data_IF_735247066735
#
_entry.id   IF_735247066735
#
_cell.length_a   1.000
_cell.length_b   1.000
_cell.length_c   1.000
_cell.angle_alpha   90.00
_cell.angle_beta   90.00
_cell.angle_gamma   90.00
#
_symmetry.space_group_name_H-M   'P 1'
#
loop_
_entity.id
_entity.type
_entity.pdbx_description
1 polymer ?
#
# COMPACT_ATOMS: atom_id res chain seq x y z
N UNK A 1 5.90 -13.53 16.41
CA UNK A 1 6.36 -12.43 16.65
C UNK A 1 6.49 -11.42 15.46
N UNK A 2 5.93 -10.18 15.72
CA UNK A 2 6.15 -8.90 15.09
C UNK A 2 7.85 -8.59 15.39
N UNK A 3 8.36 -8.18 14.27
CA UNK A 3 9.74 -7.72 14.22
C UNK A 3 9.88 -6.24 14.26
N UNK A 4 10.05 -5.45 15.59
CA UNK A 4 9.86 -4.46 15.79
C UNK A 4 10.84 -3.41 14.72
N UNK A 5 12.11 -3.97 13.88
CA UNK A 5 12.58 -3.48 13.00
C UNK A 5 11.80 -3.14 11.74
N UNK A 6 10.87 -3.99 11.65
CA UNK A 6 9.81 -4.06 10.10
C UNK A 6 9.69 -2.50 9.99
N UNK A 7 9.15 -1.85 10.52
CA UNK A 7 8.04 -0.46 10.66
C UNK A 7 9.41 0.54 9.95
N UNK A 8 10.37 0.36 10.51
CA UNK A 8 11.47 1.53 10.44
C UNK A 8 12.35 1.08 8.71
N UNK A 9 12.34 -0.47 8.73
CA UNK A 9 12.85 -0.59 7.24
C UNK A 9 12.15 -0.32 5.93
N UNK A 10 10.98 -0.78 6.48
CA UNK A 10 9.97 -0.20 5.31
C UNK A 10 9.96 1.07 4.77
N UNK A 11 9.60 1.80 6.21
CA UNK A 11 9.67 3.49 5.58
C UNK A 11 10.92 4.19 5.01
N UNK A 12 12.31 3.17 5.45
CA UNK A 12 13.47 3.93 4.90
C UNK A 12 13.85 3.46 3.23
N UNK A 13 13.75 2.13 3.18
CA UNK A 13 13.65 1.79 1.82
C UNK A 13 12.63 2.30 0.69
N UNK A 14 11.49 2.95 1.86
CA UNK A 14 10.53 3.90 0.48
C UNK A 14 10.84 5.79 0.49
N UNK A 15 12.08 5.38 0.86
CA UNK A 15 12.37 7.38 1.10
C UNK A 15 11.19 8.19 2.16
N UNK A 16 10.73 7.72 2.78
CA UNK A 16 9.91 7.92 3.80
C UNK A 16 9.14 8.49 3.28
N UNK A 17 8.15 8.46 2.23
CA UNK A 17 7.34 8.43 1.55
C UNK A 17 5.77 7.76 0.99
N UNK A 18 4.91 7.98 1.03
CA UNK A 18 3.66 7.05 1.27
C UNK A 18 3.70 6.71 -0.56
N UNK A 19 4.14 5.41 -0.68
CA UNK A 19 4.04 4.59 -1.98
C UNK A 19 2.99 5.19 -3.38
N UNK A 20 1.97 5.45 -2.78
CA UNK A 20 0.58 5.66 -3.99
C UNK A 20 0.89 7.29 -3.85
N UNK A 21 0.54 8.22 -3.32
CA UNK A 21 0.48 9.71 -2.93
C UNK A 21 1.62 10.52 -2.80
N UNK A 22 2.77 9.62 -2.59
CA UNK A 22 3.85 10.89 -2.49
C UNK A 22 4.23 11.87 -1.26
N UNK A 23 3.04 11.61 -0.26
CA UNK A 23 2.67 11.94 1.10
C UNK A 23 4.13 11.58 1.72
N UNK A 24 4.93 12.64 2.31
CA UNK A 24 5.97 12.76 2.91
C UNK A 24 6.73 13.67 4.11
N UNK A 25 5.09 14.24 5.00
CA UNK A 25 5.07 14.86 5.50
C UNK A 25 5.62 14.64 7.05
N UNK A 26 6.78 15.70 7.95
CA UNK A 26 7.39 15.78 8.82
C UNK A 26 7.03 16.85 9.85
N UNK A 27 7.65 16.39 11.03
CA UNK A 27 7.50 17.55 12.15
C UNK A 27 8.64 17.29 12.97
N UNK A 28 10.04 17.92 12.89
CA UNK A 28 11.19 18.14 13.49
C UNK A 28 11.49 17.35 13.09
N UNK A 29 11.66 16.69 11.59
CA UNK A 29 12.72 15.70 10.97
C UNK A 29 12.08 14.45 11.26
N UNK A 30 10.71 13.90 11.65
CA UNK A 30 10.01 12.68 12.33
C UNK A 30 9.06 12.98 10.88
N UNK A 31 8.98 11.83 10.31
CA UNK A 31 7.56 11.20 9.40
C UNK A 31 6.68 11.39 10.52
N UNK A 32 5.14 12.37 10.05
CA UNK A 32 4.14 11.89 10.86
C UNK A 32 2.96 11.49 9.79
N UNK A 33 2.02 10.81 10.28
CA UNK A 33 1.00 10.15 9.63
C UNK A 33 1.81 8.83 8.22
N UNK A 34 2.76 8.47 8.72
CA UNK A 34 3.05 7.26 7.54
C UNK A 34 3.51 5.95 8.39
N UNK A 35 3.28 4.97 7.85
CA UNK A 35 2.76 3.62 8.28
C UNK A 35 3.83 2.49 7.34
N UNK A 36 3.92 1.59 8.21
CA UNK A 36 4.63 0.61 7.55
C UNK A 36 3.46 -0.58 7.19
N UNK A 37 2.66 -0.80 6.09
CA UNK A 37 1.79 -1.76 5.77
C UNK A 37 2.22 -3.05 5.04
N UNK A 38 1.86 -3.88 5.62
CA UNK A 38 2.17 -5.34 5.19
C UNK A 38 1.04 -5.46 3.78
N UNK A 39 1.92 -5.86 2.92
CA UNK A 39 1.02 -6.47 1.59
C UNK A 39 0.06 -7.89 1.83
N UNK A 40 0.84 -8.64 2.59
CA UNK A 40 0.51 -10.04 2.73
C UNK A 40 0.91 -9.84 4.28
N UNK A 41 -0.41 -9.51 5.06
CA UNK A 41 -0.72 -9.33 6.52
C UNK A 41 -0.08 -10.29 7.43
N UNK A 42 0.83 -10.00 8.15
CA UNK A 42 1.49 -10.39 9.42
C UNK A 42 0.52 -11.29 10.62
N UNK A 43 -0.64 -10.79 10.34
CA UNK A 43 -2.12 -12.08 11.27
C UNK A 43 -2.27 -13.00 10.33
N UNK A 44 -1.64 -13.13 9.09
CA UNK A 44 -2.48 -14.07 8.15
C UNK A 44 -1.18 -14.52 7.49
N UNK A 45 -0.28 -14.94 8.34
CA UNK A 45 1.22 -15.45 8.39
C UNK A 45 2.10 -14.74 7.34
N UNK A 46 1.54 -13.26 6.56
CA UNK A 46 3.04 -12.70 6.26
C UNK A 46 3.98 -12.29 6.74
N UNK A 47 5.15 -12.61 5.97
CA UNK A 47 6.55 -12.35 6.99
C UNK A 47 6.76 -10.68 6.90
N UNK A 48 8.01 -10.24 7.51
CA UNK A 48 8.38 -9.01 8.10
C UNK A 48 9.34 -8.94 6.90
N UNK A 49 9.33 -9.00 5.75
CA UNK A 49 10.44 -8.23 4.74
C UNK A 49 9.72 -7.33 4.03
N UNK A 50 10.87 -6.72 3.71
CA UNK A 50 10.92 -5.49 2.43
C UNK A 50 10.32 -5.26 1.38
N UNK A 51 9.94 -6.44 0.89
CA UNK A 51 9.14 -7.03 -0.40
C UNK A 51 7.76 -7.42 -0.13
N UNK A 52 7.51 -7.28 1.16
CA UNK A 52 6.12 -7.45 2.08
C UNK A 52 5.64 -6.09 2.31
N UNK A 53 6.35 -5.17 2.33
CA UNK A 53 6.01 -3.83 2.79
C UNK A 53 5.67 -2.75 1.94
N UNK A 54 5.11 -1.73 2.73
CA UNK A 54 4.75 -0.55 1.47
C UNK A 54 4.81 0.89 2.59
N UNK A 55 5.41 1.79 2.40
CA UNK A 55 5.53 2.97 3.22
C UNK A 55 3.87 3.55 2.73
N UNK A 56 3.21 3.84 3.78
CA UNK A 56 2.03 4.69 3.37
C UNK A 56 1.66 5.23 4.48
N UNK A 57 0.70 6.52 3.92
CA UNK A 57 0.19 7.37 4.61
C UNK A 57 -1.04 7.08 5.13
N UNK A 58 -1.58 7.44 6.96
CA UNK A 58 -2.15 6.39 7.57
C UNK A 58 -3.54 6.04 7.03
N UNK A 59 -3.96 7.10 5.85
CA UNK A 59 -5.15 7.16 4.83
C UNK A 59 -5.54 5.91 4.28
N UNK A 60 -3.98 6.20 3.25
CA UNK A 60 -3.83 4.79 2.50
C UNK A 60 -3.51 3.68 3.01
N UNK A 61 -2.96 3.74 4.16
CA UNK A 61 -3.13 2.22 4.88
C UNK A 61 -4.17 1.91 5.31
N UNK A 62 -4.89 2.05 5.90
CA UNK A 62 -6.41 2.11 6.21
C UNK A 62 -7.14 1.79 5.07
N UNK A 63 -7.40 2.33 3.87
CA UNK A 63 -8.07 2.41 2.70
C UNK A 63 -7.11 0.82 1.87
N UNK A 64 -5.96 0.73 1.95
CA UNK A 64 -5.41 -0.30 1.58
C UNK A 64 -6.26 -1.66 2.41
N UNK A 65 -5.62 -2.16 3.53
CA UNK A 65 -6.21 -2.99 4.68
C UNK A 65 -7.58 -3.28 4.36
N UNK A 66 -8.92 -1.73 3.72
CA UNK A 66 -9.90 -2.37 3.95
C UNK A 66 -10.66 -2.72 2.32
N UNK A 67 -9.20 -3.08 1.42
CA UNK A 67 -9.79 -3.45 0.38
C UNK A 67 -10.40 -2.12 -0.78
N UNK A 68 -10.07 -1.44 -0.17
CA UNK A 68 -10.12 -0.08 -1.14
C UNK A 68 -8.98 0.25 -2.34
N UNK A 69 -7.99 0.40 -1.90
CA UNK A 69 -6.85 0.55 -2.74
C UNK A 69 -6.02 -1.21 -2.90
N UNK A 70 -5.43 -1.30 -4.22
CA UNK A 70 -4.99 -2.39 -4.39
C UNK A 70 -3.67 -2.40 -5.03
N UNK A 71 -3.44 -3.36 -5.73
CA UNK A 71 -2.18 -3.44 -7.23
C UNK A 71 -2.50 -4.63 -8.23
N UNK A 72 -2.07 -4.37 -9.20
CA UNK A 72 -2.03 -5.36 -10.23
C UNK A 72 -0.76 -6.03 -9.93
N UNK A 73 -0.95 -7.06 -10.46
CA UNK A 73 0.63 -7.92 -9.50
C UNK A 73 1.00 -8.59 -10.57
N UNK A 74 1.91 -7.19 -11.40
CA UNK A 74 3.13 -7.10 -12.58
C UNK A 74 4.48 -7.12 -11.62
N UNK A 75 5.02 -7.03 -12.48
CA UNK A 75 7.27 -5.99 -12.27
C UNK A 75 6.62 -4.73 -11.87
N UNK A 76 6.07 -4.12 -12.69
CA UNK A 76 5.28 -2.79 -12.42
C UNK A 76 4.11 -2.29 -11.78
N UNK A 77 4.12 -2.73 -10.48
CA UNK A 77 2.30 -2.58 -10.06
C UNK A 77 2.35 -1.14 -10.46
N UNK A 78 0.21 -0.95 -10.80
CA UNK A 78 -0.09 -0.44 -10.89
C UNK A 78 -1.31 -0.21 -9.90
N UNK A 79 -1.63 0.95 -9.13
CA UNK A 79 -2.54 1.24 -8.31
C UNK A 79 -3.89 1.20 -8.84
N UNK A 80 -4.91 0.16 -8.17
CA UNK A 80 -6.12 -0.04 -8.36
C UNK A 80 -7.13 0.22 -7.15
N UNK A 81 -8.12 0.98 -7.43
CA UNK A 81 -9.16 1.35 -6.48
C UNK A 81 -10.47 0.29 -7.01
N UNK A 82 -11.12 -0.31 -5.44
CA UNK A 82 -12.14 -1.12 -5.60
C UNK A 82 -13.64 -0.31 -6.64
N UNK A 83 -14.12 -1.19 -7.40
CA UNK A 83 -15.60 -0.43 -7.75
C UNK A 83 -16.46 -0.54 -6.48
N UNK A 84 -16.38 -1.07 -6.04
CA UNK A 84 -16.84 -0.35 -4.55
C UNK A 84 -16.95 0.80 -3.92
N UNK A 85 -16.13 1.55 -4.35
CA UNK A 85 -15.35 2.27 -3.73
C UNK A 85 -16.05 4.13 -4.12
N UNK A 86 -16.86 4.96 -3.10
CA UNK A 86 -17.60 6.09 -3.94
C UNK A 86 -17.15 7.40 -3.42
N UNK A 87 -17.21 8.17 -3.31
CA UNK A 87 -16.80 9.59 -3.33
C UNK A 87 -17.33 10.80 -4.00
N UNK A 88 -18.04 11.53 -3.35
CA UNK A 88 -18.39 12.89 -3.66
C UNK A 88 -17.10 13.96 -3.59
N UNK A 89 -16.35 14.61 -2.49
CA UNK A 89 -15.76 15.55 -1.88
C UNK A 89 -14.46 15.03 -2.46
N UNK A 90 -13.51 16.35 -2.78
CA UNK A 90 -12.03 16.24 -3.81
C UNK A 90 -11.51 15.71 -2.92
N UNK A 91 -11.67 15.30 -0.99
CA UNK A 91 -10.51 14.66 -0.87
C UNK A 91 -10.46 12.73 -1.13
N UNK A 92 -12.33 12.81 -0.98
CA UNK A 92 -12.49 11.78 -1.76
C UNK A 92 -11.96 10.99 -2.73
N UNK A 93 -12.43 11.82 -4.15
CA UNK A 93 -11.87 12.59 -5.29
C UNK A 93 -10.91 11.93 -5.91
N UNK A 94 -9.89 12.49 -4.95
CA UNK A 94 -7.73 12.31 -4.98
C UNK A 94 -8.03 10.80 -5.27
N UNK A 95 -8.71 10.09 -4.04
CA UNK A 95 -8.52 8.96 -3.67
C UNK A 95 -8.94 8.27 -5.03
N UNK A 96 -9.98 8.26 -5.35
CA UNK A 96 -10.17 7.71 -6.84
C UNK A 96 -9.15 8.17 -8.17
N UNK A 97 -8.74 9.36 -8.40
CA UNK A 97 -7.64 9.89 -8.91
C UNK A 97 -5.94 9.04 -8.95
N UNK A 98 -5.75 8.16 -8.00
CA UNK A 98 -4.78 7.64 -8.43
C UNK A 98 -5.15 5.76 -9.05
N UNK A 99 -6.17 6.02 -9.18
CA UNK A 99 -6.43 4.45 -10.70
C UNK A 99 -5.91 4.43 -11.68
N UNK A 100 -4.80 3.76 -11.74
CA UNK A 100 -4.37 3.22 -12.91
C UNK A 100 -3.01 3.92 -13.05
N UNK A 101 -2.78 4.96 -11.86
CA UNK A 101 -1.38 5.61 -11.69
C UNK A 101 -0.13 4.50 -11.14
N UNK A 102 1.20 4.75 -11.46
CA UNK A 102 1.96 3.47 -11.08
C UNK A 102 2.08 3.87 -9.83
N UNK A 103 2.53 2.13 -8.69
CA UNK A 103 3.13 2.93 -7.81
C UNK A 103 4.71 3.03 -8.02
N UNK A 104 5.12 4.23 -6.98
CA UNK A 104 6.27 4.59 -6.82
C UNK A 104 7.29 3.76 -7.06
N UNK A 105 8.46 3.82 -7.32
CA UNK A 105 9.57 3.09 -6.98
C UNK A 105 9.82 3.02 -5.59
N UNK A 106 10.43 1.91 -5.04
CA UNK A 106 11.10 1.97 -3.30
C UNK A 106 12.50 2.57 -3.80
N UNK A 107 13.39 3.25 -2.88
CA UNK A 107 14.69 3.63 -3.25
C UNK A 107 15.38 2.53 -3.15
N UNK A 108 15.50 1.77 -2.09
CA UNK A 108 16.10 -0.20 -2.34
C UNK A 108 15.24 -0.99 -3.18
N UNK A 109 15.54 -1.54 -4.59
CA UNK A 109 15.69 -2.38 -5.41
C UNK A 109 15.14 -3.49 -4.42
N UNK A 110 15.33 -3.90 -3.22
CA UNK A 110 14.80 -5.34 -2.54
C UNK A 110 13.62 -5.16 -1.99
N UNK A 111 13.14 -4.22 -1.91
CA UNK A 111 11.69 -3.54 -1.35
C UNK A 111 11.05 -3.65 -2.38
N UNK A 112 11.24 -3.54 -3.52
CA UNK A 112 9.91 -3.74 -4.46
C UNK A 112 9.18 -4.84 -4.38
N UNK A 113 7.98 -4.52 -4.33
CA UNK A 113 6.76 -5.33 -3.72
C UNK A 113 7.12 -7.01 -4.85
N UNK A 114 6.73 -7.76 -4.00
CA UNK A 114 6.85 -9.64 -4.44
C UNK A 114 5.48 -10.12 -4.60
N UNK A 115 5.52 -10.48 -5.97
CA UNK A 115 4.52 -10.85 -7.13
C UNK A 115 3.06 -11.84 -6.19
N UNK A 116 3.97 -12.73 -5.16
CA UNK A 116 3.46 -13.55 -4.47
C UNK A 116 2.45 -12.82 -3.59
N UNK A 117 2.83 -11.33 -2.81
CA UNK A 117 2.18 -10.99 -1.48
C UNK A 117 1.14 -10.12 -2.71
N UNK A 118 1.60 -10.04 -3.82
CA UNK A 118 0.21 -8.44 -4.61
C UNK A 118 -1.14 -9.89 -4.92
N UNK A 119 -0.45 -11.00 -5.09
CA UNK A 119 -1.35 -12.02 -5.80
C UNK A 119 -1.93 -12.01 -4.37
N UNK A 120 -1.89 -12.17 -3.17
CA UNK A 120 -2.32 -12.84 -2.15
C UNK A 120 -3.60 -11.60 -2.02
N UNK A 121 -3.07 -10.10 -1.83
CA UNK A 121 -3.54 -9.01 -1.45
C UNK A 121 -4.56 -8.93 -2.26
N UNK A 122 -4.85 -9.18 -3.73
CA UNK A 122 -5.68 -8.92 -4.78
C UNK A 122 -6.64 -10.23 -4.58
N UNK A 123 -6.53 -11.44 -4.12
CA UNK A 123 -7.20 -12.53 -3.29
C UNK A 123 -7.93 -12.17 -1.97
N UNK A 124 -7.08 -11.99 -1.32
CA UNK A 124 -8.08 -11.99 0.27
C UNK A 124 -8.54 -10.63 0.75
N UNK A 125 -7.79 -9.46 0.13
CA UNK A 125 -7.93 -7.98 0.80
C UNK A 125 -8.67 -7.13 -0.06
N UNK A 126 -8.29 -6.98 -1.02
CA UNK A 126 -8.79 -6.09 -2.62
C UNK A 126 -10.45 -6.51 -2.79
N UNK A 127 -11.17 -5.28 -2.92
CA UNK A 127 -13.08 -5.67 -2.78
C UNK A 127 -13.01 -5.53 -4.52
N UNK A 128 -13.13 -6.60 -4.74
CA UNK A 128 -13.31 -7.03 -6.34
C UNK A 128 -15.66 -6.19 -6.58
N UNK A 129 -15.44 -6.08 -7.64
CA UNK A 129 -17.05 -6.24 -8.15
C UNK A 129 -17.86 -7.79 -8.03
N UNK A 130 -19.16 -7.81 -7.46
CA UNK A 130 -19.59 -9.09 -7.50
C UNK A 130 -19.29 -9.69 -8.75
N UNK A 131 -18.99 -11.07 -8.63
CA UNK A 131 -19.21 -11.61 -10.01
C UNK A 131 -21.14 -11.27 -10.45
N UNK A 132 -21.08 -10.91 -11.97
CA UNK A 132 -22.18 -11.36 -12.46
C UNK A 132 -22.90 -12.75 -12.51
N UNK A 133 -24.43 -12.45 -11.99
CA UNK A 133 -24.78 -13.96 -11.48
C UNK A 133 -25.65 -13.87 -13.00
#
# INVERSE_FOLDING_TARGET
>A
PRDPAFPRLVLDAWGRACAMCGYDGRLAGISVGLEAAHIHWHSQHGPDRKDNGLALCVLHHRLFDHGVLGLTTGAEPRIRISPLYDARTPAGLAVRGLDGAPLRRPEDPGARPAVEYLAWHDREVFRHAPAAV
#
